data_IF_800881099698
#
_entry.id   IF_800881099698
#
_cell.length_a   1.000
_cell.length_b   1.000
_cell.length_c   1.000
_cell.angle_alpha   90.00
_cell.angle_beta   90.00
_cell.angle_gamma   90.00
#
_symmetry.space_group_name_H-M   'P 1'
#
loop_
_entity.id
_entity.type
_entity.pdbx_description
1 polymer ?
#
# COMPACT_ATOMS: atom_id res chain seq x y z
N UNK A 1 4.36 2.47 -12.47
CA UNK A 1 4.76 3.68 -11.78
C UNK A 1 4.78 5.11 -12.86
N UNK A 2 5.71 5.23 -12.90
CA UNK A 2 5.99 6.20 -13.99
C UNK A 2 4.69 6.65 -14.33
N UNK A 3 3.73 6.42 -15.32
CA UNK A 3 2.62 6.69 -15.67
C UNK A 3 1.69 7.38 -14.87
N UNK A 4 1.36 7.01 -13.72
CA UNK A 4 0.48 6.77 -12.27
C UNK A 4 1.08 8.55 -11.47
N UNK A 5 2.60 8.50 -11.59
CA UNK A 5 3.24 9.88 -11.22
C UNK A 5 3.23 10.86 -12.40
N UNK A 6 3.17 10.40 -13.55
CA UNK A 6 2.86 11.74 -14.81
C UNK A 6 1.54 12.28 -14.78
N UNK A 7 0.06 11.32 -14.28
CA UNK A 7 -0.98 11.76 -14.36
C UNK A 7 -1.32 12.63 -13.30
N UNK A 8 -0.65 12.01 -12.03
CA UNK A 8 -0.66 12.83 -10.98
C UNK A 8 -0.09 14.16 -11.14
N UNK A 9 1.33 14.57 -11.65
CA UNK A 9 2.24 15.73 -12.40
C UNK A 9 1.23 16.67 -12.72
N UNK A 10 0.58 15.98 -13.66
CA UNK A 10 -0.09 17.09 -14.88
C UNK A 10 -1.57 17.00 -14.37
N UNK A 11 -2.22 16.94 -13.68
CA UNK A 11 -3.38 17.21 -12.67
C UNK A 11 -3.13 18.36 -11.81
N UNK A 12 -2.42 17.50 -11.10
CA UNK A 12 -1.98 19.03 -9.22
C UNK A 12 -0.93 19.76 -10.08
N UNK A 13 0.06 19.80 -10.78
CA UNK A 13 1.13 20.69 -11.35
C UNK A 13 2.50 20.59 -10.12
N UNK A 14 2.62 19.04 -9.03
CA UNK A 14 3.48 18.71 -8.05
C UNK A 14 5.11 18.27 -8.98
N UNK A 15 5.75 18.45 -8.07
CA UNK A 15 7.09 18.04 -9.15
C UNK A 15 6.87 16.68 -8.84
N UNK A 16 7.46 15.92 -9.61
CA UNK A 16 7.77 14.34 -10.12
C UNK A 16 8.46 13.66 -8.29
N UNK A 17 9.48 14.81 -7.98
CA UNK A 17 10.01 14.11 -6.69
C UNK A 17 9.53 14.56 -5.39
N UNK A 18 8.76 15.12 -5.32
CA UNK A 18 7.22 15.04 -4.15
C UNK A 18 6.51 14.24 -4.13
N UNK A 19 6.54 13.08 -5.05
CA UNK A 19 5.19 12.00 -4.64
C UNK A 19 5.90 10.74 -4.57
N UNK A 20 5.32 9.91 -3.66
CA UNK A 20 5.43 8.86 -3.12
C UNK A 20 4.45 7.77 -3.49
N UNK A 21 4.70 6.97 -4.04
CA UNK A 21 3.83 5.89 -4.28
C UNK A 21 3.77 4.80 -3.78
N UNK A 22 2.74 4.69 -2.51
CA UNK A 22 2.47 3.28 -1.67
C UNK A 22 1.30 2.38 -2.21
N UNK A 23 1.78 1.06 -2.58
CA UNK A 23 0.45 0.63 -2.56
C UNK A 23 0.52 -0.80 -1.10
N UNK A 24 -0.70 -1.01 -0.70
CA UNK A 24 -1.22 -1.65 0.21
C UNK A 24 -0.46 -2.93 0.37
N UNK A 25 -0.29 -3.52 -1.19
CA UNK A 25 0.23 -5.15 -1.09
C UNK A 25 -1.13 -5.83 -1.75
N UNK A 26 -2.09 -5.26 -1.72
CA UNK A 26 -3.77 -6.71 -2.10
C UNK A 26 -2.89 -7.75 -3.15
N UNK A 27 -3.49 -8.54 -2.92
CA UNK A 27 -3.48 -9.76 -3.78
C UNK A 27 -4.78 -9.83 -4.47
N UNK A 28 -5.65 -9.06 -4.20
CA UNK A 28 -7.28 -9.40 -4.51
C UNK A 28 -7.93 -8.27 -5.67
N UNK A 29 -6.64 -7.29 -6.16
CA UNK A 29 -6.85 -6.59 -6.94
C UNK A 29 -6.58 -7.06 -8.73
N UNK A 30 -7.69 -6.70 -9.47
CA UNK A 30 -7.04 -6.55 -10.80
C UNK A 30 -5.42 -6.09 -10.87
N UNK A 31 -4.80 -6.88 -12.11
CA UNK A 31 -3.15 -6.35 -12.56
C UNK A 31 -3.23 -5.20 -13.04
N UNK A 32 -2.40 -4.21 -13.07
CA UNK A 32 -1.80 -2.93 -13.48
C UNK A 32 -0.75 -3.07 -14.14
N UNK A 33 0.22 -3.70 -14.65
CA UNK A 33 1.71 -4.03 -15.38
C UNK A 33 1.08 -4.35 -16.82
N UNK A 34 0.42 -3.48 -17.58
CA UNK A 34 -0.02 -3.69 -19.10
C UNK A 34 1.33 -4.81 -19.69
N UNK A 35 2.93 -4.46 -19.87
CA UNK A 35 3.72 -5.57 -20.34
C UNK A 35 4.10 -6.72 -19.78
N UNK A 36 3.78 -6.84 -18.46
CA UNK A 36 4.33 -7.94 -17.75
C UNK A 36 2.83 -8.51 -17.41
N UNK A 37 1.60 -8.44 -17.36
CA UNK A 37 0.45 -8.63 -17.13
C UNK A 37 0.04 -9.55 -18.62
N UNK A 38 -0.05 -8.41 -19.83
CA UNK A 38 0.24 -9.00 -21.18
C UNK A 38 0.27 -10.37 -21.21
N UNK A 39 2.10 -10.50 -21.34
CA UNK A 39 2.19 -11.58 -21.62
C UNK A 39 2.42 -13.08 -20.26
N UNK A 40 1.70 -12.84 -19.92
CA UNK A 40 1.36 -13.85 -18.52
C UNK A 40 -0.16 -14.07 -18.51
N UNK A 41 -0.72 -13.28 -18.23
CA UNK A 41 -2.44 -13.52 -18.51
C UNK A 41 -2.96 -13.68 -20.08
N UNK A 42 -2.34 -12.83 -21.28
CA UNK A 42 -2.99 -13.09 -22.19
C UNK A 42 -3.47 -11.51 -22.43
N UNK A 43 -4.23 -11.20 -22.27
CA UNK A 43 -5.24 -10.29 -21.86
C UNK A 43 -5.37 -9.43 -20.66
N UNK A 44 -5.59 -8.43 -20.86
CA UNK A 44 -5.84 -7.61 -19.62
C UNK A 44 -7.07 -6.68 -19.60
N UNK A 45 -7.68 -5.84 -18.74
CA UNK A 45 -8.76 -5.09 -18.57
C UNK A 45 -7.90 -3.47 -18.60
N UNK A 46 -7.52 -3.14 -19.45
CA UNK A 46 -6.79 -1.43 -20.00
C UNK A 46 -7.75 -0.85 -19.29
N UNK A 47 -9.22 -0.43 -19.71
CA UNK A 47 -10.40 0.07 -19.04
C UNK A 47 -10.18 0.43 -17.19
N UNK A 48 -9.70 -0.53 -16.79
CA UNK A 48 -9.70 -0.70 -15.19
C UNK A 48 -8.25 0.24 -14.66
N UNK A 49 -7.26 -0.22 -15.58
CA UNK A 49 -5.71 0.54 -15.25
C UNK A 49 -6.02 1.58 -15.62
N UNK A 50 -6.82 2.52 -16.50
CA UNK A 50 -6.42 3.34 -17.11
C UNK A 50 -7.47 4.41 -16.19
N UNK A 51 -8.88 3.41 -15.57
CA UNK A 51 -9.78 4.83 -15.00
C UNK A 51 -8.73 4.15 -13.10
N UNK A 52 -8.16 3.53 -12.80
CA UNK A 52 -7.20 3.34 -11.76
C UNK A 52 -6.34 4.42 -11.31
N UNK A 53 -5.76 4.65 -12.92
CA UNK A 53 -4.63 5.68 -12.70
C UNK A 53 -5.10 7.32 -12.20
N UNK A 54 -6.18 7.58 -13.27
CA UNK A 54 -7.05 8.44 -13.28
C UNK A 54 -7.87 8.85 -12.03
N UNK A 55 -7.96 7.99 -11.19
CA UNK A 55 -8.45 7.95 -9.89
C UNK A 55 -7.56 8.41 -8.91
N UNK A 56 -6.11 7.78 -8.69
CA UNK A 56 -5.29 8.54 -8.29
C UNK A 56 -5.00 9.54 -8.68
N UNK A 57 -4.95 9.89 -9.86
CA UNK A 57 -4.19 11.58 -10.04
C UNK A 57 -5.66 12.38 -9.24
N UNK A 58 -6.53 12.13 -9.41
CA UNK A 58 -7.92 12.41 -8.73
C UNK A 58 -8.23 12.88 -7.32
N UNK A 59 -7.78 12.16 -6.70
CA UNK A 59 -7.08 11.77 -5.40
C UNK A 59 -5.97 12.37 -4.88
N UNK A 60 -5.52 13.02 -5.71
CA UNK A 60 -4.44 13.32 -5.34
C UNK A 60 -4.68 15.09 -5.50
N UNK A 61 -5.23 15.43 -6.28
CA UNK A 61 -5.63 16.68 -7.13
C UNK A 61 -6.69 17.65 -5.94
N UNK A 62 -7.71 16.34 -5.32
CA UNK A 62 -8.54 16.79 -3.96
C UNK A 62 -7.99 16.83 -3.10
N UNK A 63 -6.85 16.20 -2.42
CA UNK A 63 -6.07 16.27 -1.64
C UNK A 63 -5.59 17.32 -1.33
N UNK A 64 -5.06 17.61 -2.78
CA UNK A 64 -4.09 19.36 -2.53
C UNK A 64 -5.12 20.15 -2.27
N UNK A 65 -6.50 20.21 -3.08
CA UNK A 65 -7.28 21.76 -2.90
C UNK A 65 -8.08 21.97 -1.87
N UNK A 66 -8.17 20.41 -1.30
CA UNK A 66 -8.33 20.44 -0.04
C UNK A 66 -7.80 20.59 1.69
N UNK A 67 -6.62 21.33 1.37
CA UNK A 67 -5.55 21.26 2.32
C UNK A 67 -5.84 22.53 3.39
N UNK A 68 -5.52 22.09 4.89
CA UNK A 68 -6.06 23.08 5.79
C UNK A 68 -5.12 22.81 6.94
N UNK A 69 -4.88 23.69 7.59
CA UNK A 69 -3.77 23.97 9.12
C UNK A 69 -4.32 22.24 9.59
N UNK A 70 -3.30 21.30 9.73
CA UNK A 70 -3.62 20.28 10.72
C UNK A 70 -2.17 20.25 11.73
N UNK A 71 -1.89 19.74 13.02
CA UNK A 71 -1.26 19.06 13.64
C UNK A 71 -0.79 17.54 13.59
N UNK A 72 0.15 17.26 13.28
CA UNK A 72 0.55 15.87 12.85
C UNK A 72 1.81 15.20 14.06
N UNK A 73 1.01 13.86 14.68
CA UNK A 73 2.12 13.26 15.61
C UNK A 73 2.16 12.02 15.30
N UNK A 74 3.76 11.24 15.35
CA UNK A 74 3.77 10.18 15.31
C UNK A 74 3.99 9.77 16.28
N UNK A 75 3.60 7.89 16.15
CA UNK A 75 3.56 7.11 17.33
C UNK A 75 3.69 5.89 16.93
N UNK A 76 4.55 4.73 17.30
CA UNK A 76 5.03 3.72 17.37
C UNK A 76 3.95 2.80 18.51
N UNK A 77 2.95 2.14 17.74
CA UNK A 77 1.84 0.68 18.47
C UNK A 77 2.49 -0.38 18.18
N UNK A 78 2.01 -1.25 18.63
CA UNK A 78 1.97 -2.62 18.41
C UNK A 78 0.94 -3.63 18.27
N UNK A 79 1.20 -4.75 17.19
CA UNK A 79 0.28 -5.44 16.15
C UNK A 79 1.18 -6.46 16.25
N UNK A 80 0.01 -7.93 17.19
CA UNK A 80 0.86 -9.73 17.08
C UNK A 80 0.09 -10.37 15.87
N UNK A 81 -0.41 -10.04 14.82
CA UNK A 81 -1.04 -10.52 13.51
C UNK A 81 -0.05 -10.84 12.86
N UNK A 82 0.77 -10.60 12.75
CA UNK A 82 1.68 -11.07 11.31
C UNK A 82 2.85 -12.15 11.95
N UNK A 83 3.34 -12.74 11.57
CA UNK A 83 4.55 -13.76 11.67
C UNK A 83 5.33 -14.19 10.57
N UNK A 84 6.41 -14.46 10.76
CA UNK A 84 7.33 -14.75 9.30
C UNK A 84 6.65 -16.06 8.87
N UNK A 85 7.04 -16.18 7.59
CA UNK A 85 6.68 -17.60 6.71
C UNK A 85 7.64 -18.52 6.77
N UNK A 86 9.14 -17.70 7.35
CA UNK A 86 9.94 -18.85 7.02
C UNK A 86 10.63 -19.21 8.29
N UNK A 87 10.09 -20.47 8.45
CA UNK A 87 10.26 -21.06 9.99
C UNK A 87 11.78 -22.09 9.92
N UNK A 88 12.21 -21.61 11.06
CA UNK A 88 13.92 -22.20 10.76
C UNK A 88 13.67 -23.76 11.47
N UNK A 89 13.97 -24.76 10.90
CA UNK A 89 14.02 -26.14 10.83
C UNK A 89 14.76 -27.05 12.02
N UNK A 90 15.34 -26.07 12.59
CA UNK A 90 16.50 -26.81 13.25
C UNK A 90 17.69 -27.25 12.73
N UNK A 91 17.95 -27.42 11.50
CA UNK A 91 19.40 -28.21 10.77
C UNK A 91 19.83 -27.63 9.93
N UNK A 92 19.55 -26.36 9.92
CA UNK A 92 20.39 -25.09 9.22
C UNK A 92 19.13 -24.39 7.91
N UNK A 93 18.03 -25.12 8.06
CA UNK A 93 17.39 -24.94 6.63
C UNK A 93 16.08 -24.01 7.21
N UNK A 94 15.10 -23.61 6.53
CA UNK A 94 13.56 -23.35 6.32
C UNK A 94 12.57 -23.84 5.96
N UNK A 95 11.41 -23.90 6.57
CA UNK A 95 10.31 -24.62 6.16
C UNK A 95 9.38 -23.10 5.80
N UNK A 96 7.89 -23.14 4.90
CA UNK A 96 7.44 -22.80 4.56
C UNK A 96 6.30 -22.44 5.17
N UNK A 97 6.21 -22.68 6.95
CA UNK A 97 5.24 -22.32 7.52
C UNK A 97 5.28 -20.72 8.85
N UNK A 98 3.72 -20.96 9.48
CA UNK A 98 4.09 -19.35 9.92
C UNK A 98 4.71 -19.66 11.49
N UNK A 99 5.79 -18.69 11.71
CA UNK A 99 6.80 -18.68 12.71
C UNK A 99 6.85 -17.17 13.54
N UNK A 100 7.35 -17.61 14.82
CA UNK A 100 7.55 -16.51 15.57
C UNK A 100 8.92 -16.78 15.95
N UNK A 101 9.90 -17.76 15.41
CA UNK A 101 11.13 -17.96 15.98
C UNK A 101 12.10 -17.33 14.58
N UNK A 102 11.70 -16.67 13.75
CA UNK A 102 12.49 -15.68 12.88
C UNK A 102 11.86 -14.70 12.64
N UNK A 103 12.91 -13.66 11.56
CA UNK A 103 12.70 -12.16 11.82
C UNK A 103 11.32 -11.70 11.63
N UNK A 104 10.69 -10.64 12.60
CA UNK A 104 9.27 -10.20 12.22
C UNK A 104 9.13 -8.95 13.04
N UNK A 105 8.31 -8.21 12.06
CA UNK A 105 7.94 -6.67 12.56
C UNK A 105 6.53 -6.22 13.59
N UNK A 106 6.98 -6.77 14.83
CA UNK A 106 5.03 -6.01 15.16
C UNK A 106 5.35 -4.96 15.67
N UNK A 107 5.91 -3.70 15.35
CA UNK A 107 6.04 -2.65 15.17
C UNK A 107 4.80 -1.82 14.48
N UNK A 108 4.02 -1.18 14.81
CA UNK A 108 2.92 -0.09 14.14
C UNK A 108 3.57 1.45 13.65
N UNK A 109 4.08 1.79 12.90
CA UNK A 109 4.73 3.03 12.54
C UNK A 109 3.01 3.72 12.35
N UNK A 110 2.76 4.92 13.00
CA UNK A 110 1.70 5.51 12.85
C UNK A 110 1.64 7.39 12.95
N UNK A 111 0.80 7.93 11.78
CA UNK A 111 0.95 9.18 12.08
C UNK A 111 -0.29 9.76 11.70
N UNK A 112 -0.48 10.08 12.68
CA UNK A 112 -2.24 11.25 13.14
C UNK A 112 -2.26 12.44 11.97
N UNK A 113 -3.50 12.33 11.60
CA UNK A 113 -3.60 13.84 11.14
C UNK A 113 -4.22 14.75 12.22
N UNK A 114 -4.40 15.45 13.27
CA UNK A 114 -5.31 16.18 13.75
C UNK A 114 -5.73 17.88 13.16
N UNK A 115 -7.23 18.01 13.80
CA UNK A 115 -7.02 19.40 13.51
C UNK A 115 -5.86 20.35 14.54
N UNK A 116 -6.42 22.39 14.20
CA UNK A 116 -6.00 22.65 15.66
C UNK A 116 -6.76 22.42 16.61
N UNK A 117 -7.96 22.54 16.92
CA UNK A 117 -8.37 21.98 17.61
C UNK A 117 -8.14 20.72 18.37
N UNK A 118 -7.91 19.84 17.82
CA UNK A 118 -7.48 18.18 18.38
C UNK A 118 -8.57 17.01 17.98
N UNK A 119 -8.93 17.49 17.25
CA UNK A 119 -9.70 16.66 16.61
C UNK A 119 -9.05 15.84 15.30
N UNK A 120 -9.43 14.22 15.59
CA UNK A 120 -8.54 13.32 14.70
C UNK A 120 -9.27 13.08 13.12
N UNK A 121 -8.53 13.65 12.32
CA UNK A 121 -9.02 13.54 10.75
C UNK A 121 -8.70 12.57 10.26
N UNK A 122 -7.39 12.03 9.94
CA UNK A 122 -6.38 10.59 9.44
C UNK A 122 -6.03 10.11 10.18
N UNK A 123 -5.89 9.38 9.40
CA UNK A 123 -4.26 7.84 10.17
C UNK A 123 -3.87 7.37 8.97
N UNK A 124 -2.52 7.83 9.04
CA UNK A 124 -2.01 6.56 8.26
C UNK A 124 -0.70 5.67 9.02
N UNK A 125 -0.63 4.46 8.75
CA UNK A 125 0.04 3.35 9.69
C UNK A 125 0.51 2.57 8.43
N UNK A 126 1.73 2.24 8.91
CA UNK A 126 2.47 1.10 8.31
C UNK A 126 2.63 -0.05 9.16
N UNK A 127 2.50 -1.40 8.70
CA UNK A 127 2.27 -2.85 9.61
C UNK A 127 3.22 -3.74 8.92
N UNK A 128 4.24 -4.68 9.09
CA UNK A 128 4.69 -5.27 8.36
C UNK A 128 3.75 -6.76 7.93
N UNK A 129 2.96 -6.85 7.24
CA UNK A 129 2.53 -7.98 7.13
C UNK A 129 1.31 -7.99 5.61
N UNK A 130 1.67 -9.07 4.84
CA UNK A 130 1.41 -9.39 3.72
C UNK A 130 -0.48 -9.60 4.02
N UNK A 131 -1.05 -9.24 2.77
CA UNK A 131 -2.53 -9.01 2.65
C UNK A 131 -3.59 -10.11 1.89
N UNK A 132 -2.96 -11.25 2.64
CA UNK A 132 -3.28 -12.21 2.30
C UNK A 132 -4.40 -13.28 2.37
N UNK A 133 -4.80 -12.70 3.50
CA UNK A 133 -6.07 -13.07 4.25
C UNK A 133 -7.30 -13.88 3.79
N UNK A 134 -7.64 -13.54 2.64
CA UNK A 134 -8.39 -14.16 1.50
C UNK A 134 -8.59 -15.27 1.33
N UNK A 135 -7.29 -15.83 1.43
CA UNK A 135 -6.81 -17.21 0.51
C UNK A 135 -6.90 -17.10 -0.80
N UNK A 136 -6.87 -18.31 -1.60
CA UNK A 136 -6.56 -18.22 -2.88
C UNK A 136 -8.07 -17.72 -3.42
N UNK A 137 -7.93 -16.84 -4.45
CA UNK A 137 -9.08 -16.28 -5.36
C UNK A 137 -9.82 -17.49 -5.61
N UNK A 138 -10.89 -18.37 -5.31
CA UNK A 138 -11.56 -19.44 -5.96
C UNK A 138 -12.06 -18.75 -6.95
N UNK A 139 -12.61 -17.85 -7.39
CA UNK A 139 -13.51 -17.22 -7.93
C UNK A 139 -13.34 -15.64 -8.51
N UNK A 140 -13.15 -15.65 -9.94
CA UNK A 140 -13.06 -14.66 -10.58
C UNK A 140 -14.28 -13.96 -11.20
#
# INVERSE_FOLDING_TARGET
APEARQRICARTGLNPSHILLSGSHTHCGPVLRREMDIRRHGFIDEDYIDTTLDRLAEAAYQALNQRQPARLRVGIGWCGISSSRRRPDGEGGVAFKPSLDAPHDHRVSVLTVESPDGDLRHVLYSYACHPTSSGAISRI
#
